data_IF_265937366135
#
_entry.id   IF_265937366135
#
_cell.length_a   1.000
_cell.length_b   1.000
_cell.length_c   1.000
_cell.angle_alpha   90.00
_cell.angle_beta   90.00
_cell.angle_gamma   90.00
#
_symmetry.space_group_name_H-M   'P 1'
#
loop_
_entity.id
_entity.type
_entity.pdbx_description
1 polymer ?
#
# COMPACT_ATOMS: atom_id res chain seq x y z
N UNK A 1 9.35 22.84 6.84
CA UNK A 1 9.12 21.28 7.19
C UNK A 1 8.67 19.98 6.24
N UNK A 2 9.17 19.37 5.74
CA UNK A 2 8.51 18.36 4.54
C UNK A 2 8.47 16.83 5.27
N UNK A 3 6.72 16.45 5.14
CA UNK A 3 6.31 15.51 5.63
C UNK A 3 6.92 14.38 4.58
N UNK A 4 8.25 13.31 4.82
CA UNK A 4 8.12 12.60 3.84
C UNK A 4 6.77 11.81 3.70
N UNK A 5 6.50 11.59 2.61
CA UNK A 5 4.94 11.04 2.50
C UNK A 5 4.89 9.47 2.44
N UNK A 6 6.56 9.10 3.03
CA UNK A 6 6.36 7.61 2.62
C UNK A 6 5.56 6.83 4.23
N UNK A 7 4.44 7.38 4.96
CA UNK A 7 3.66 6.58 5.60
C UNK A 7 3.20 5.16 5.61
N UNK A 8 4.06 4.35 5.45
CA UNK A 8 3.47 2.74 5.06
C UNK A 8 2.51 2.66 5.98
N UNK A 9 1.46 1.87 4.56
CA UNK A 9 0.34 1.91 5.03
C UNK A 9 -0.38 1.47 5.97
N UNK A 10 -1.12 1.89 7.09
CA UNK A 10 -1.47 1.07 8.11
C UNK A 10 -2.56 0.11 7.95
N UNK A 11 -2.89 -1.26 8.22
CA UNK A 11 -3.07 -2.31 8.26
C UNK A 11 -4.81 -1.57 9.01
N UNK A 12 -5.67 -1.84 8.56
CA UNK A 12 -6.97 -1.45 9.06
C UNK A 12 -7.74 -2.30 10.14
N UNK A 13 -7.13 -3.93 10.24
CA UNK A 13 -7.47 -4.77 10.63
C UNK A 13 -6.73 -4.55 12.29
N UNK A 14 -5.07 -4.68 12.15
CA UNK A 14 -4.41 -4.74 13.23
C UNK A 14 -3.38 -3.73 13.74
N UNK A 15 -3.61 -2.46 12.87
CA UNK A 15 -3.30 -1.38 13.17
C UNK A 15 -1.24 -1.05 13.14
N UNK A 16 -0.99 -2.70 12.56
CA UNK A 16 0.49 -2.90 11.94
C UNK A 16 0.52 -1.97 10.73
N UNK A 17 1.93 -1.59 10.39
CA UNK A 17 2.60 -0.94 9.28
C UNK A 17 3.83 -1.41 8.46
N UNK A 18 3.33 -2.93 9.24
CA UNK A 18 4.37 -4.19 8.30
C UNK A 18 3.36 -5.20 7.13
N UNK A 19 2.91 -4.06 6.54
CA UNK A 19 1.99 -4.04 4.77
C UNK A 19 2.64 -3.66 3.66
N UNK A 20 2.55 -4.74 2.54
CA UNK A 20 3.07 -4.39 1.17
C UNK A 20 1.97 -4.69 0.46
N UNK A 21 2.51 -3.55 -0.96
CA UNK A 21 1.31 -3.96 -1.74
C UNK A 21 1.83 -4.91 -2.74
N UNK A 22 0.71 -5.89 -3.02
CA UNK A 22 0.44 -6.90 -3.38
C UNK A 22 -0.03 -7.22 -4.21
N UNK A 23 -0.48 -6.31 -5.04
CA UNK A 23 -1.83 -6.16 -5.89
C UNK A 23 -1.95 -4.28 -6.36
N UNK A 24 -2.07 -4.08 -8.20
CA UNK A 24 -1.84 -2.71 -8.43
C UNK A 24 -3.89 -2.97 -8.51
N UNK A 25 -4.46 -4.09 -8.75
CA UNK A 25 -5.17 -4.52 -9.20
C UNK A 25 -6.57 -5.07 -8.08
N UNK A 26 -7.25 -4.68 -7.16
CA UNK A 26 -8.44 -5.36 -6.44
C UNK A 26 -9.52 -5.21 -6.94
N UNK A 27 -10.07 -6.20 -6.19
CA UNK A 27 -11.92 -6.93 -6.82
C UNK A 27 -12.66 -6.04 -7.33
N UNK A 28 -12.19 -4.53 -6.96
CA UNK A 28 -12.82 -3.17 -7.38
C UNK A 28 -12.03 -2.53 -8.46
N UNK A 29 -12.76 -1.89 -9.68
CA UNK A 29 -11.21 -1.36 -10.55
C UNK A 29 -10.59 -0.04 -10.11
N UNK A 30 -11.15 0.33 -8.94
CA UNK A 30 -10.73 1.68 -8.33
C UNK A 30 -10.22 1.05 -7.00
N UNK A 31 -9.73 -0.14 -6.71
CA UNK A 31 -8.99 -0.48 -5.30
C UNK A 31 -7.42 -1.04 -5.95
N UNK A 32 -6.73 -0.77 -4.65
CA UNK A 32 -5.54 -1.79 -5.32
C UNK A 32 -5.43 -2.95 -3.80
N UNK A 33 -4.83 -3.69 -3.45
CA UNK A 33 -4.49 -4.72 -2.29
C UNK A 33 -3.38 -4.78 -2.22
N UNK A 34 -3.34 -4.87 -0.75
CA UNK A 34 -2.35 -4.98 0.29
C UNK A 34 -2.27 -5.86 1.09
N UNK A 35 -1.13 -6.66 1.37
CA UNK A 35 -1.22 -7.79 2.40
C UNK A 35 -0.26 -7.11 3.54
N UNK A 36 -0.68 -7.45 4.67
CA UNK A 36 -0.29 -7.46 6.09
C UNK A 36 0.92 -8.70 6.69
N UNK A 37 1.88 -8.21 6.75
CA UNK A 37 2.85 -9.28 7.40
C UNK A 37 2.68 -9.31 8.75
N UNK A 38 2.29 -9.05 9.14
CA UNK A 38 1.80 -8.97 11.09
C UNK A 38 0.35 -9.85 11.42
N UNK A 39 -0.45 -9.47 10.67
CA UNK A 39 -2.31 -10.29 10.79
C UNK A 39 -2.36 -11.54 9.76
N UNK A 40 -1.51 -11.55 8.67
CA UNK A 40 -1.81 -12.29 7.51
C UNK A 40 -3.14 -11.97 6.92
N UNK A 41 -3.48 -11.10 6.99
CA UNK A 41 -5.33 -10.40 6.12
C UNK A 41 -4.44 -9.69 5.29
N UNK A 42 -4.99 -10.57 4.29
CA UNK A 42 -5.43 -8.93 2.62
C UNK A 42 -6.25 -7.77 3.35
N UNK A 43 -5.92 -6.74 2.74
CA UNK A 43 -7.08 -5.34 2.89
C UNK A 43 -6.96 -4.37 1.04
N UNK A 44 -7.83 -4.16 1.08
CA UNK A 44 -7.85 -3.20 -0.01
C UNK A 44 -7.99 -1.82 0.29
N UNK A 45 -7.24 -0.80 -0.75
CA UNK A 45 -8.01 0.71 -0.34
C UNK A 45 -8.22 1.25 -1.51
N UNK A 46 -8.37 2.62 -1.89
CA UNK A 46 -8.90 3.04 -2.99
C UNK A 46 -7.91 3.77 -3.68
N UNK A 47 -7.48 3.74 -4.33
CA UNK A 47 -6.41 4.47 -5.23
C UNK A 47 -6.88 5.87 -5.77
N UNK A 48 -5.69 6.14 -4.71
CA UNK A 48 -5.25 7.76 -4.98
C UNK A 48 -4.08 8.12 -5.20
N UNK A 49 -3.72 9.41 -5.63
CA UNK A 49 -2.69 9.52 -6.08
C UNK A 49 -1.30 9.27 -5.08
N UNK A 50 -1.11 9.17 -3.73
CA UNK A 50 -0.40 8.75 -3.30
C UNK A 50 0.11 6.91 -3.20
N UNK A 51 -1.17 6.42 -3.18
CA UNK A 51 -0.74 4.92 -3.52
C UNK A 51 -0.39 4.88 -4.76
N UNK A 52 0.03 5.37 -5.88
CA UNK A 52 0.52 5.70 -7.46
C UNK A 52 1.53 6.03 -7.16
N UNK A 53 2.13 7.16 -6.38
CA UNK A 53 3.79 7.43 -6.08
C UNK A 53 4.33 6.33 -5.50
N UNK A 54 3.77 5.78 -4.43
CA UNK A 54 4.45 4.62 -3.79
C UNK A 54 5.03 4.09 -4.50
N UNK A 55 3.82 3.31 -5.43
CA UNK A 55 4.29 2.32 -6.65
C UNK A 55 5.17 2.66 -7.59
N UNK A 56 5.40 3.78 -8.23
CA UNK A 56 6.46 4.46 -8.59
C UNK A 56 7.71 4.76 -8.29
N UNK A 57 7.68 4.94 -7.12
CA UNK A 57 8.64 4.79 -6.12
C UNK A 57 9.94 3.26 -6.32
N UNK A 58 8.70 2.53 -6.04
CA UNK A 58 9.25 1.19 -5.42
C UNK A 58 9.66 0.69 -6.97
N UNK A 59 9.21 0.80 -8.10
CA UNK A 59 9.51 0.74 -9.74
C UNK A 59 10.52 0.85 -9.89
N UNK A 60 10.61 2.16 -9.46
CA UNK A 60 12.46 2.92 -10.21
C UNK A 60 13.45 2.28 -8.72
N UNK A 61 13.31 1.72 -7.63
CA UNK A 61 14.16 0.90 -7.23
C UNK A 61 14.27 -0.67 -6.90
N UNK A 62 13.82 -0.80 -8.19
CA UNK A 62 13.72 -2.24 -8.55
C UNK A 62 15.00 -3.06 -9.63
N UNK A 63 16.34 -3.46 -9.09
CA UNK A 63 16.89 -3.32 -10.59
C UNK A 63 17.10 -4.16 -11.31
#
# INVERSE_FOLDING_TARGET
GSPLPWTGVTCPFCGSDRTELFSLFGQQLLTVQYYCNSCHTPFERIKDDDVLDDYAARKENRP
#
